data_IF_806328158204
#
_entry.id   IF_806328158204
#
_cell.length_a   1.000
_cell.length_b   1.000
_cell.length_c   1.000
_cell.angle_alpha   90.00
_cell.angle_beta   90.00
_cell.angle_gamma   90.00
#
_symmetry.space_group_name_H-M   'P 1'
#
loop_
_entity.id
_entity.type
_entity.pdbx_description
1 polymer ?
#
# COMPACT_ATOMS: atom_id res chain seq x y z
N UNK A 1 -16.98 3.94 0.12
CA UNK A 1 -16.43 4.91 0.66
C UNK A 1 -15.29 4.59 1.79
N UNK A 2 -14.10 5.06 1.95
CA UNK A 2 -13.07 4.90 3.08
C UNK A 2 -12.93 3.12 3.74
N UNK A 3 -12.20 2.90 3.70
CA UNK A 3 -11.74 1.56 4.21
C UNK A 3 -11.76 1.65 5.47
N UNK A 4 -12.47 1.70 6.70
CA UNK A 4 -12.57 1.72 8.15
C UNK A 4 -11.91 1.33 9.09
N UNK A 5 -10.48 0.66 8.40
CA UNK A 5 -9.64 0.50 8.81
C UNK A 5 -8.12 0.83 9.78
N UNK A 6 -7.67 0.63 10.62
CA UNK A 6 -7.02 1.89 11.20
C UNK A 6 -5.67 1.84 10.27
N UNK A 7 -5.67 3.03 9.58
CA UNK A 7 -4.14 3.26 8.81
C UNK A 7 -3.17 3.34 9.27
N UNK A 8 -2.36 3.27 10.43
CA UNK A 8 -1.24 2.40 11.01
C UNK A 8 -1.36 1.28 11.19
N UNK A 9 -1.76 0.24 11.33
CA UNK A 9 -2.26 -0.99 10.91
C UNK A 9 -1.78 -1.29 9.78
N UNK A 10 -2.23 -0.67 8.84
CA UNK A 10 -1.55 -0.63 7.22
C UNK A 10 0.39 -0.55 7.11
N UNK A 11 0.47 0.99 7.53
CA UNK A 11 1.96 1.19 7.43
C UNK A 11 2.57 0.10 8.28
N UNK A 12 2.48 -0.21 9.48
CA UNK A 12 2.88 -1.57 9.84
C UNK A 12 2.73 -3.12 9.27
N UNK A 13 1.73 -2.71 8.59
CA UNK A 13 1.68 -4.51 7.77
C UNK A 13 2.91 -4.28 6.52
N UNK A 14 2.51 -3.23 5.81
CA UNK A 14 3.54 -3.08 4.67
C UNK A 14 4.91 -2.79 5.29
N UNK A 15 5.67 -2.57 6.18
CA UNK A 15 7.03 -2.16 6.35
C UNK A 15 7.58 -1.13 6.28
N UNK A 16 6.22 0.20 6.14
CA UNK A 16 6.67 1.32 5.40
C UNK A 16 6.06 2.62 5.85
N UNK A 17 6.56 3.49 6.06
CA UNK A 17 5.52 4.94 6.15
C UNK A 17 4.79 5.16 4.72
N UNK A 18 3.08 4.80 5.08
CA UNK A 18 2.48 5.30 3.76
C UNK A 18 1.80 6.71 3.66
N UNK A 19 1.96 7.41 4.92
CA UNK A 19 1.73 8.84 4.91
C UNK A 19 0.10 8.79 4.86
N UNK A 20 -0.55 8.40 5.26
CA UNK A 20 -2.14 8.05 6.14
C UNK A 20 -3.16 8.78 6.29
N UNK A 21 -1.75 9.76 7.16
CA UNK A 21 -2.13 10.56 8.33
C UNK A 21 -1.90 11.80 8.51
N UNK A 22 -1.43 12.47 7.08
CA UNK A 22 -0.90 13.82 6.66
C UNK A 22 0.62 14.10 8.14
N UNK A 23 0.47 15.53 8.78
CA UNK A 23 1.08 15.70 9.95
C UNK A 23 1.64 14.99 10.89
N UNK A 24 0.58 14.20 11.30
CA UNK A 24 0.89 12.63 12.59
C UNK A 24 1.88 11.72 12.45
N UNK A 25 1.92 11.65 10.56
CA UNK A 25 3.08 10.42 10.11
C UNK A 25 4.52 11.25 10.25
N UNK A 26 4.27 12.68 10.39
CA UNK A 26 5.91 12.75 10.59
C UNK A 26 6.27 12.98 11.61
N UNK A 27 5.42 13.77 13.04
CA UNK A 27 5.55 14.10 14.01
C UNK A 27 5.68 12.69 15.10
N UNK A 28 4.48 12.18 14.82
CA UNK A 28 3.75 11.22 16.03
C UNK A 28 3.51 9.82 15.33
N UNK A 29 4.40 9.26 14.92
CA UNK A 29 4.22 8.25 14.02
C UNK A 29 3.84 6.78 14.87
N UNK A 30 2.84 5.97 14.59
CA UNK A 30 2.75 5.03 15.43
C UNK A 30 3.38 3.77 14.88
N UNK A 31 4.17 3.89 13.52
CA UNK A 31 5.27 2.93 12.77
C UNK A 31 6.50 2.74 13.50
N UNK A 32 7.08 4.17 13.49
CA UNK A 32 8.34 4.71 13.91
C UNK A 32 8.57 3.89 15.44
N UNK A 33 6.87 4.13 15.86
CA UNK A 33 7.07 3.54 17.18
C UNK A 33 6.72 2.08 17.44
N UNK A 34 6.57 1.48 16.18
CA UNK A 34 5.83 0.05 16.47
C UNK A 34 6.46 -0.48 15.57
N UNK A 35 7.51 -0.85 14.41
CA UNK A 35 8.17 -1.23 13.14
C UNK A 35 7.85 -2.54 12.98
N UNK A 36 6.77 -3.28 14.16
CA UNK A 36 6.70 -4.83 13.55
C UNK A 36 5.52 -4.55 13.30
N UNK A 37 5.05 -5.62 12.54
CA UNK A 37 4.01 -6.34 12.09
C UNK A 37 2.79 -6.03 12.90
N UNK A 38 1.69 -6.02 12.57
CA UNK A 38 0.31 -5.96 13.48
C UNK A 38 0.11 -7.05 13.96
N UNK A 39 -0.07 -7.82 15.02
CA UNK A 39 -0.92 -9.09 15.60
C UNK A 39 -0.25 -9.30 16.45
N UNK A 40 -0.40 -10.48 17.12
CA UNK A 40 0.10 -11.60 18.22
C UNK A 40 1.23 -11.92 17.70
N UNK A 41 1.58 -11.95 16.65
CA UNK A 41 2.76 -12.93 16.32
C UNK A 41 3.77 -11.71 15.37
N UNK A 42 3.44 -10.77 16.02
CA UNK A 42 4.14 -9.16 15.19
C UNK A 42 5.75 -9.34 15.43
N UNK A 43 5.96 -9.74 16.73
CA UNK A 43 7.40 -9.68 17.07
C UNK A 43 7.78 -11.35 16.61
N UNK A 44 7.07 -12.17 16.78
CA UNK A 44 8.25 -13.97 15.43
C UNK A 44 8.51 -13.33 14.83
N UNK A 45 9.45 -14.17 14.59
CA UNK A 45 10.71 -14.53 13.38
C UNK A 45 10.08 -14.12 11.73
N UNK A 46 9.88 -13.71 10.91
CA UNK A 46 9.25 -13.83 10.09
C UNK A 46 9.80 -14.79 9.09
N UNK A 47 9.31 -15.68 8.89
CA UNK A 47 9.21 -16.73 7.71
C UNK A 47 9.45 -15.95 5.95
N UNK A 48 10.60 -16.30 5.67
CA UNK A 48 10.67 -16.06 4.08
C UNK A 48 9.55 -15.96 3.07
N UNK A 49 8.97 -14.93 2.57
CA UNK A 49 8.06 -15.08 1.56
C UNK A 49 7.58 -15.33 0.43
N UNK A 50 7.16 -15.79 -0.46
CA UNK A 50 6.92 -16.59 -1.14
C UNK A 50 6.88 -15.41 -2.34
N UNK A 51 7.31 -15.94 -3.33
CA UNK A 51 7.13 -14.80 -4.24
C UNK A 51 5.62 -14.12 -4.86
N UNK A 52 4.94 -15.39 -4.81
CA UNK A 52 3.52 -14.46 -4.92
C UNK A 52 3.17 -13.85 -3.54
N UNK A 53 3.78 -13.64 -2.34
CA UNK A 53 3.96 -13.17 -1.16
C UNK A 53 4.07 -11.61 -1.03
N UNK A 54 5.50 -11.74 -2.32
CA UNK A 54 5.73 -10.48 -2.41
C UNK A 54 5.22 -9.76 -3.02
N UNK A 55 4.64 -10.22 -4.60
CA UNK A 55 3.89 -9.62 -5.45
C UNK A 55 2.89 -9.02 -4.71
N UNK A 56 2.20 -10.36 -3.75
CA UNK A 56 0.62 -9.18 -3.36
C UNK A 56 1.14 -7.93 -2.44
N UNK A 57 1.98 -7.92 -1.59
CA UNK A 57 2.39 -7.00 -0.71
C UNK A 57 2.66 -5.62 -1.40
N UNK A 58 3.14 -5.64 -2.33
CA UNK A 58 3.93 -4.75 -3.45
C UNK A 58 2.26 -3.83 -4.26
N UNK A 59 1.79 -4.81 -4.66
CA UNK A 59 -0.13 -4.60 -5.04
C UNK A 59 -0.53 -4.15 -3.61
N UNK A 60 -0.79 -4.24 -2.50
CA UNK A 60 -1.71 -3.78 -1.44
C UNK A 60 -0.82 -2.33 -1.05
N UNK A 61 0.32 -2.11 -1.00
CA UNK A 61 1.31 -1.44 -0.62
C UNK A 61 0.58 0.06 -1.80
N UNK A 62 0.70 -0.04 -2.80
CA UNK A 62 -0.21 0.97 -3.62
C UNK A 62 -1.34 1.09 -3.93
N UNK A 63 -2.00 0.05 -3.65
CA UNK A 63 -3.43 0.06 -3.81
C UNK A 63 -3.71 0.91 -2.10
N UNK A 64 -2.98 0.85 -0.83
CA UNK A 64 -3.32 1.69 0.02
C UNK A 64 -2.65 3.10 0.09
N UNK A 65 -1.74 3.34 -0.73
CA UNK A 65 -0.94 4.61 -0.67
C UNK A 65 -2.18 5.66 -1.47
N UNK A 66 -2.51 5.10 -2.64
CA UNK A 66 -3.69 6.28 -3.65
C UNK A 66 -5.11 5.55 -2.86
N UNK A 67 -5.41 4.96 -2.15
CA UNK A 67 -6.85 4.78 -0.89
C UNK A 67 -7.74 3.97 -2.15
N UNK A 68 -7.48 3.62 -2.84
CA UNK A 68 -8.31 2.59 -3.68
C UNK A 68 -8.66 1.42 -3.12
N UNK A 69 -9.82 0.99 -4.12
CA UNK A 69 -10.51 -0.08 -3.79
C UNK A 69 -9.34 -1.27 -5.15
N UNK A 70 -9.93 -2.92 -4.25
CA UNK A 70 -8.85 -3.54 -5.23
C UNK A 70 -9.64 -3.71 -6.82
N UNK A 71 -10.97 -3.76 -7.29
CA UNK A 71 -11.86 -3.61 -8.06
C UNK A 71 -11.27 -2.79 -9.24
N UNK A 72 -10.98 -1.25 -8.51
CA UNK A 72 -10.80 0.14 -8.92
C UNK A 72 -8.59 -0.24 -9.69
N UNK A 73 -8.43 -0.37 -8.87
CA UNK A 73 -6.86 -0.95 -9.07
C UNK A 73 -7.00 -1.25 -9.91
N UNK A 74 -7.60 -2.57 -10.47
CA UNK A 74 -7.74 -3.79 -11.18
C UNK A 74 -8.09 -3.54 -12.53
N UNK A 75 -9.02 -2.79 -12.52
CA UNK A 75 -9.08 -1.85 -13.86
C UNK A 75 -8.43 -0.57 -14.36
N UNK A 76 -7.13 0.09 -13.56
CA UNK A 76 -6.64 0.96 -13.91
C UNK A 76 -5.41 0.02 -14.39
N UNK A 77 -4.84 -1.06 -13.41
CA UNK A 77 -4.02 -2.26 -14.04
C UNK A 77 -4.33 -2.44 -15.70
N UNK A 78 -5.65 -2.69 -15.66
CA UNK A 78 -5.93 -3.29 -17.27
C UNK A 78 -5.75 -2.06 -18.18
N UNK A 79 -6.53 -0.62 -18.14
CA UNK A 79 -6.69 0.17 -18.45
C UNK A 79 -4.67 0.61 -19.19
N UNK A 80 -3.38 0.64 -17.88
CA UNK A 80 -2.12 0.95 -17.95
C UNK A 80 -1.44 -0.24 -18.73
N UNK A 81 -1.97 -1.44 -18.87
CA UNK A 81 -1.60 -2.30 -19.89
C UNK A 81 -1.31 -2.65 -21.21
N UNK A 82 -2.78 -1.85 -20.84
CA UNK A 82 -3.61 -1.74 -22.93
C UNK A 82 -2.55 -0.31 -23.47
N UNK A 83 -2.04 0.52 -22.82
CA UNK A 83 -1.22 2.08 -23.45
C UNK A 83 0.10 1.14 -23.58
N UNK A 84 0.36 1.80 -24.80
CA UNK A 84 1.82 1.63 -25.14
C UNK A 84 2.74 2.24 -24.08
N UNK A 85 4.25 1.49 -24.32
CA UNK A 85 5.09 2.28 -23.07
C UNK A 85 5.12 1.19 -22.05
N UNK A 86 6.13 1.55 -20.85
CA UNK A 86 6.06 0.96 -19.74
C UNK A 86 5.00 0.69 -18.78
N UNK A 87 4.26 -0.29 -18.18
CA UNK A 87 2.97 -0.68 -17.66
C UNK A 87 3.14 0.00 -16.20
N UNK A 88 4.09 -0.06 -15.71
CA UNK A 88 3.90 0.49 -14.34
C UNK A 88 4.45 2.09 -14.14
N UNK A 89 4.91 2.95 -15.09
CA UNK A 89 4.72 4.17 -15.50
C UNK A 89 3.52 4.76 -16.11
N UNK A 90 3.06 4.49 -17.13
CA UNK A 90 1.67 4.27 -17.47
C UNK A 90 0.85 3.81 -15.85
N UNK A 91 1.14 2.86 -15.08
CA UNK A 91 -0.17 2.87 -13.93
C UNK A 91 -0.10 4.06 -12.89
N UNK A 92 1.25 4.32 -12.73
CA UNK A 92 1.67 5.70 -12.03
C UNK A 92 1.16 6.69 -12.35
N UNK A 93 1.30 7.04 -13.80
CA UNK A 93 0.48 8.53 -14.21
C UNK A 93 -0.93 8.23 -14.25
N UNK A 94 -1.77 7.26 -14.08
CA UNK A 94 -3.08 7.07 -14.25
C UNK A 94 -3.85 7.25 -12.83
N UNK A 95 -2.64 6.90 -11.95
CA UNK A 95 -2.83 7.20 -10.59
C UNK A 95 -2.69 8.71 -9.77
N UNK A 96 -1.75 9.13 -10.17
CA UNK A 96 -1.21 10.64 -9.57
C UNK A 96 -2.32 11.58 -10.43
N UNK A 97 -3.28 11.05 -11.89
CA UNK A 97 -4.19 11.79 -12.45
C UNK A 97 -5.16 11.89 -11.74
N UNK A 98 -5.51 11.49 -10.74
CA UNK A 98 -6.86 11.39 -10.03
C UNK A 98 -7.30 12.39 -9.40
N UNK A 99 -8.81 12.83 -9.13
CA UNK A 99 -9.23 14.00 -8.71
C UNK A 99 -9.88 13.92 -7.11
N UNK A 100 -8.72 13.24 -6.31
CA UNK A 100 -9.53 12.78 -4.85
C UNK A 100 -9.50 13.76 -3.79
#
# INVERSE_FOLDING_TARGET
MATLNPKCRQCRREGAKLFLKGEKCYNKCTFVKRGYVPGQHGLSRRKKPSDYGIMLREKQKVKRIYGIQERQFENYFKKASAKKGVTGENLLQLLESRLD
#
